data_IF_248519127821
#
_entry.id   IF_248519127821
#
_cell.length_a   1.000
_cell.length_b   1.000
_cell.length_c   1.000
_cell.angle_alpha   90.00
_cell.angle_beta   90.00
_cell.angle_gamma   90.00
#
_symmetry.space_group_name_H-M   'P 1'
#
loop_
_entity.id
_entity.type
_entity.pdbx_description
1 polymer ?
#
# COMPACT_ATOMS: atom_id res chain seq x y z
N UNK A 1 -10.41 10.67 -13.57
CA UNK A 1 -9.78 10.43 -12.33
C UNK A 1 -9.40 9.06 -12.93
N UNK A 2 -8.38 8.48 -12.20
CA UNK A 2 -7.81 7.21 -12.72
C UNK A 2 -8.94 5.93 -11.57
N UNK A 3 -9.13 4.91 -11.96
CA UNK A 3 -10.06 4.17 -11.30
C UNK A 3 -8.99 2.92 -11.13
N UNK A 4 -8.29 3.19 -9.97
CA UNK A 4 -7.21 1.62 -9.37
C UNK A 4 -7.29 1.78 -7.93
N UNK A 5 -7.08 0.65 -7.40
CA UNK A 5 -7.02 0.52 -6.27
C UNK A 5 -5.83 0.44 -5.94
N UNK A 6 -5.56 0.85 -4.49
CA UNK A 6 -4.29 0.86 -3.58
C UNK A 6 -3.28 -0.22 -4.16
N UNK A 7 -3.69 -1.64 -4.28
CA UNK A 7 -2.43 -2.58 -4.77
C UNK A 7 -1.79 -2.10 -6.09
N UNK A 8 -3.09 -1.65 -6.95
CA UNK A 8 -2.51 -1.68 -8.25
C UNK A 8 -1.75 -0.27 -8.28
N UNK A 9 -1.53 0.92 -7.35
CA UNK A 9 -0.77 1.78 -6.99
C UNK A 9 0.90 0.89 -6.67
N UNK A 10 0.61 0.92 -5.31
CA UNK A 10 1.70 -0.06 -4.64
C UNK A 10 2.57 -0.99 -5.07
N UNK A 11 1.86 -1.84 -6.27
CA UNK A 11 2.97 -3.02 -6.68
C UNK A 11 4.07 -1.84 -7.52
N UNK A 12 3.68 -0.73 -8.08
CA UNK A 12 4.90 -0.05 -9.01
C UNK A 12 5.84 0.75 -8.85
N UNK A 13 6.03 0.72 -7.35
CA UNK A 13 6.73 1.14 -6.67
C UNK A 13 7.85 0.02 -5.98
N UNK A 14 7.40 -1.08 -6.23
CA UNK A 14 8.52 -2.49 -6.13
C UNK A 14 9.94 -1.93 -6.18
N UNK A 15 10.89 -2.56 -5.89
CA UNK A 15 12.73 -2.04 -6.42
C UNK A 15 12.64 -0.42 -6.22
N UNK A 16 12.11 -0.08 -5.22
CA UNK A 16 12.67 1.33 -4.75
C UNK A 16 13.47 1.35 -3.57
N UNK A 17 14.60 1.90 -3.33
CA UNK A 17 15.29 1.87 -2.25
C UNK A 17 15.02 2.80 -1.23
N UNK A 18 13.60 2.12 -0.69
CA UNK A 18 12.90 3.22 -0.05
C UNK A 18 12.01 2.17 1.00
N UNK A 19 11.62 2.56 2.21
CA UNK A 19 10.42 1.83 2.87
C UNK A 19 9.14 1.63 2.20
N UNK A 20 8.78 2.98 1.63
CA UNK A 20 7.90 2.28 0.59
C UNK A 20 8.16 1.36 -0.59
N UNK A 21 9.16 1.17 -0.85
CA UNK A 21 10.12 -0.33 -1.74
C UNK A 21 9.39 -1.21 -0.93
N UNK A 22 9.85 -1.60 -0.01
CA UNK A 22 10.14 -3.03 0.76
C UNK A 22 8.61 -3.03 1.32
N UNK A 23 7.52 -1.92 1.51
CA UNK A 23 6.31 -2.14 1.86
C UNK A 23 5.45 -3.03 -0.04
N UNK A 24 5.68 -2.23 -0.65
CA UNK A 24 5.74 -2.25 -1.90
C UNK A 24 5.73 -4.07 -2.05
N UNK A 25 6.93 -4.55 -2.17
CA UNK A 25 7.45 -5.98 -1.96
C UNK A 25 6.82 -7.02 -1.52
N UNK A 26 6.41 -6.62 0.28
CA UNK A 26 5.88 -6.97 0.82
C UNK A 26 4.22 -7.09 0.56
N UNK A 27 3.87 -6.61 0.39
CA UNK A 27 1.95 -5.99 -0.32
C UNK A 27 2.12 -7.69 -1.35
N UNK A 28 3.16 -7.36 -2.25
CA UNK A 28 3.24 -8.12 -3.53
C UNK A 28 3.23 -9.70 -3.12
N UNK A 29 4.18 -10.34 -2.15
CA UNK A 29 4.34 -10.95 -1.52
C UNK A 29 2.74 -12.07 -1.18
N UNK A 30 2.29 -10.80 -0.04
CA UNK A 30 1.30 -11.07 0.45
C UNK A 30 -0.09 -11.76 -0.60
N UNK A 31 -0.59 -13.24 -0.67
CA UNK A 31 -1.58 -13.36 -0.88
C UNK A 31 -2.80 -13.36 -0.90
N UNK A 32 -3.16 -12.78 0.47
CA UNK A 32 -4.42 -12.78 1.38
C UNK A 32 -4.80 -11.07 1.41
N UNK A 33 -3.92 -10.38 0.66
CA UNK A 33 -4.11 -8.77 0.61
C UNK A 33 -5.61 -8.25 -0.16
N UNK A 34 -6.12 -7.70 0.56
CA UNK A 34 -7.17 -6.68 -0.25
C UNK A 34 -7.02 -6.17 -1.31
N UNK A 35 -6.90 -6.86 -2.79
CA UNK A 35 -6.14 -6.24 -4.17
C UNK A 35 -7.18 -5.44 -4.42
N UNK A 36 -8.61 -5.04 -4.31
CA UNK A 36 -9.34 -4.47 -4.82
C UNK A 36 -9.73 -3.21 -3.80
N UNK A 37 -8.94 -3.21 -2.51
CA UNK A 37 -9.14 -1.89 -1.58
C UNK A 37 -8.94 -0.67 -2.22
N UNK A 38 -9.73 0.72 -2.08
CA UNK A 38 -9.60 1.87 -2.33
C UNK A 38 -9.48 2.50 -1.36
N UNK A 39 -10.19 2.40 -0.75
CA UNK A 39 -10.27 3.06 1.28
C UNK A 39 -9.09 3.02 1.94
N UNK A 40 -8.68 4.03 2.83
CA UNK A 40 -7.52 4.18 3.98
C UNK A 40 -7.84 3.03 4.75
N UNK A 41 -9.38 3.39 5.17
CA UNK A 41 -9.68 2.54 6.38
C UNK A 41 -9.66 0.61 6.19
N UNK A 42 -9.92 0.33 4.84
CA UNK A 42 -9.77 -0.92 4.72
C UNK A 42 -8.60 -1.59 4.84
N UNK A 43 -7.30 -1.28 4.13
CA UNK A 43 -6.20 -1.32 4.06
C UNK A 43 -5.53 -1.14 5.57
N UNK A 44 -5.94 -0.21 6.17
CA UNK A 44 -5.22 0.06 7.95
C UNK A 44 -5.78 -0.84 8.34
N UNK A 45 -6.96 -1.21 8.41
CA UNK A 45 -7.56 -2.37 9.68
C UNK A 45 -7.17 -3.76 9.03
N UNK A 46 -6.60 -4.01 7.86
CA UNK A 46 -6.28 -5.07 7.33
C UNK A 46 -4.66 -5.04 7.58
N UNK A 47 -4.16 -4.21 7.82
CA UNK A 47 -2.30 -4.35 8.43
C UNK A 47 -2.01 -4.32 9.27
N UNK A 48 -3.19 -3.37 10.76
CA UNK A 48 -3.10 -3.82 11.57
C UNK A 48 -3.38 -4.93 12.84
N UNK A 49 -4.70 -5.57 11.86
CA UNK A 49 -4.64 -7.32 12.16
C UNK A 49 -3.74 -8.27 11.54
N UNK A 50 -2.84 -7.87 10.35
CA UNK A 50 -1.98 -8.58 9.61
C UNK A 50 -0.78 -7.80 9.68
N UNK A 51 0.08 -7.36 10.83
CA UNK A 51 1.55 -6.54 10.65
C UNK A 51 2.31 -7.10 10.06
N UNK A 52 3.35 -6.76 8.87
CA UNK A 52 4.27 -7.10 8.40
C UNK A 52 5.36 -7.07 9.65
N UNK A 53 6.25 -8.29 9.46
CA UNK A 53 7.48 -7.63 10.67
C UNK A 53 8.68 -6.35 9.85
N UNK A 54 8.80 -5.76 11.08
CA UNK A 54 9.91 -4.47 10.91
C UNK A 54 9.01 -3.31 9.94
N UNK A 55 7.92 -3.71 9.78
CA UNK A 55 7.09 -2.21 8.88
C UNK A 55 5.82 -1.43 9.57
N UNK A 56 6.32 -0.38 9.96
CA UNK A 56 5.46 0.81 11.26
C UNK A 56 4.50 1.03 10.09
N UNK A 57 3.40 1.10 10.34
CA UNK A 57 2.32 1.58 9.86
C UNK A 57 2.56 2.96 9.05
N UNK A 58 3.25 3.94 9.64
CA UNK A 58 3.34 5.20 9.06
C UNK A 58 4.03 5.27 7.81
N UNK A 59 4.87 4.01 7.38
CA UNK A 59 4.82 3.74 6.21
C UNK A 59 3.70 3.65 4.91
N UNK A 60 2.95 2.76 5.78
CA UNK A 60 1.49 2.53 5.01
C UNK A 60 0.84 4.19 4.77
N UNK A 61 0.82 4.71 5.88
CA UNK A 61 0.16 6.35 5.89
C UNK A 61 0.90 7.34 5.01
N UNK A 62 2.00 7.11 4.49
CA UNK A 62 3.00 7.69 3.88
C UNK A 62 2.46 7.58 2.42
N UNK A 63 2.74 6.13 2.19
CA UNK A 63 2.42 5.32 0.90
C UNK A 63 0.92 5.48 0.61
N UNK A 64 0.05 5.92 1.40
CA UNK A 64 -1.65 6.27 0.59
C UNK A 64 -2.04 7.62 0.99
N UNK A 65 -0.88 8.66 1.10
CA UNK A 65 -1.01 10.06 0.46
C UNK A 65 -0.52 10.25 -0.56
N UNK A 66 0.77 9.56 -0.95
CA UNK A 66 1.23 9.37 -2.43
C UNK A 66 0.19 8.58 -3.37
N UNK A 67 -0.40 7.76 -2.94
CA UNK A 67 -1.32 7.29 -3.77
C UNK A 67 -2.82 8.17 -4.29
N UNK A 68 -3.36 8.76 -3.03
CA UNK A 68 -3.93 9.82 -3.19
C UNK A 68 -4.01 10.95 -4.17
N UNK A 69 -2.68 11.31 -4.12
CA UNK A 69 -2.19 12.36 -5.43
C UNK A 69 -1.84 11.95 -6.13
N UNK A 70 -1.91 10.97 -6.10
CA UNK A 70 -1.27 10.10 -8.08
C UNK A 70 -2.76 9.98 -8.77
N UNK A 71 -3.91 9.64 -7.73
CA UNK A 71 -5.23 9.27 -8.40
C UNK A 71 -5.68 10.25 -9.03
N UNK A 72 -5.05 12.19 -8.55
CA UNK A 72 -5.76 13.50 -8.99
C UNK A 72 -4.50 13.92 -10.43
N UNK A 73 -3.63 13.03 -10.49
CA UNK A 73 -2.72 13.26 -11.66
C UNK A 73 -3.25 12.28 -12.79
#
# INVERSE_FOLDING_TARGET
MKNYSYYHYIKTRRGEDSDIGRLAALIFEDTMFPRDACDYSEVSDYLERNPYADMPLSVYDESFEDYRNWLQH
#
